data_IF_671538232642
#
_entry.id   IF_671538232642
#
_cell.length_a   1.000
_cell.length_b   1.000
_cell.length_c   1.000
_cell.angle_alpha   90.00
_cell.angle_beta   90.00
_cell.angle_gamma   90.00
#
_symmetry.space_group_name_H-M   'P 1'
#
loop_
_entity.id
_entity.type
_entity.pdbx_description
1 polymer ?
#
# COMPACT_ATOMS: atom_id res chain seq x y z
N UNK A 1 -10.86 -26.77 -7.09
CA UNK A 1 -11.88 -26.66 -5.35
C UNK A 1 -10.74 -26.22 -4.31
N UNK A 2 -9.50 -26.35 -4.38
CA UNK A 2 -8.56 -25.81 -3.07
C UNK A 2 -8.17 -24.74 -2.90
N UNK A 3 -8.62 -23.31 -3.65
CA UNK A 3 -8.47 -22.02 -2.80
C UNK A 3 -9.88 -21.32 -2.12
N UNK A 4 -10.45 -22.57 -1.95
CA UNK A 4 -11.48 -21.61 -1.16
C UNK A 4 -12.01 -21.95 0.18
N UNK A 5 -10.65 -22.63 0.97
CA UNK A 5 -10.82 -22.83 1.67
C UNK A 5 -10.04 -21.93 3.63
N UNK A 6 -9.48 -20.45 2.88
CA UNK A 6 -8.80 -19.84 3.71
C UNK A 6 -9.04 -18.62 4.22
N UNK A 7 -10.24 -18.35 3.29
CA UNK A 7 -10.64 -16.77 3.57
C UNK A 7 -11.31 -16.36 4.76
N UNK A 8 -10.95 -16.15 5.94
CA UNK A 8 -11.21 -15.51 7.10
C UNK A 8 -10.52 -16.33 8.54
N UNK A 9 -9.35 -17.00 8.38
CA UNK A 9 -8.22 -16.27 9.55
C UNK A 9 -7.75 -15.07 9.84
N UNK A 10 -7.65 -14.83 11.07
CA UNK A 10 -7.43 -13.29 11.56
C UNK A 10 -5.89 -13.03 11.13
N UNK A 11 -5.39 -13.90 10.60
CA UNK A 11 -3.63 -13.81 10.32
C UNK A 11 -3.63 -13.62 8.95
N UNK A 12 -4.47 -14.06 7.67
CA UNK A 12 -4.53 -13.66 6.51
C UNK A 12 -5.40 -12.69 6.27
N UNK A 13 -6.58 -11.90 7.25
CA UNK A 13 -6.82 -10.85 6.65
C UNK A 13 -5.56 -9.45 7.10
N UNK A 14 -5.05 -9.88 7.89
CA UNK A 14 -3.83 -8.86 8.95
C UNK A 14 -2.65 -9.03 7.51
N UNK A 15 -1.87 -9.91 7.86
CA UNK A 15 -1.48 -9.74 6.19
C UNK A 15 -1.63 -8.96 4.71
N UNK A 16 -2.86 -8.95 4.85
CA UNK A 16 -3.26 -8.49 3.60
C UNK A 16 -3.78 -7.00 3.70
N UNK A 17 -4.06 -6.42 4.97
CA UNK A 17 -4.62 -4.98 4.68
C UNK A 17 -3.88 -4.11 5.87
N UNK A 18 -2.59 -4.60 5.87
CA UNK A 18 -1.58 -3.97 7.10
C UNK A 18 -1.08 -3.05 6.35
N UNK A 19 -0.53 -3.08 4.95
CA UNK A 19 0.20 -2.50 4.10
C UNK A 19 -0.44 -1.38 3.33
N UNK A 20 -1.95 -1.68 3.20
CA UNK A 20 -2.84 -0.60 2.87
C UNK A 20 -3.11 0.41 3.81
N UNK A 21 -3.36 -0.07 5.53
CA UNK A 21 -3.61 0.66 6.77
C UNK A 21 -1.55 1.55 7.22
N UNK A 22 -1.08 1.11 6.67
CA UNK A 22 0.17 1.60 7.01
C UNK A 22 0.50 2.91 5.98
N UNK A 23 -0.24 2.28 4.54
CA UNK A 23 0.69 3.67 3.60
C UNK A 23 -0.65 4.85 3.80
N UNK A 24 -2.02 4.24 4.57
CA UNK A 24 -2.72 5.48 4.39
C UNK A 24 -2.46 6.21 6.19
N UNK A 25 -1.68 5.58 7.34
CA UNK A 25 -1.62 5.97 8.55
C UNK A 25 -0.15 7.03 8.20
N UNK A 26 0.85 6.86 7.14
CA UNK A 26 1.43 7.64 6.44
C UNK A 26 1.46 8.74 5.70
N UNK A 27 0.01 8.67 4.94
CA UNK A 27 -0.47 9.49 4.23
C UNK A 27 -1.08 10.81 4.85
N UNK A 28 -1.53 10.39 6.06
CA UNK A 28 -2.43 10.84 6.72
C UNK A 28 -1.07 12.07 7.86
N UNK A 29 -0.21 11.64 8.43
CA UNK A 29 0.81 12.07 9.26
C UNK A 29 1.86 12.71 8.13
N UNK A 30 1.99 12.84 6.82
CA UNK A 30 2.56 13.52 5.92
C UNK A 30 1.27 14.52 6.06
N UNK A 31 0.27 14.82 5.67
CA UNK A 31 -0.50 15.59 4.89
C UNK A 31 -1.08 16.53 5.98
N UNK A 32 -1.45 15.97 7.56
CA UNK A 32 -2.38 16.84 8.86
C UNK A 32 -1.17 16.99 9.40
N UNK A 33 0.55 15.94 10.08
CA UNK A 33 0.62 16.21 11.19
C UNK A 33 2.13 16.57 11.44
N UNK A 34 2.68 16.68 10.05
CA UNK A 34 3.88 16.81 9.49
C UNK A 34 4.12 18.53 9.90
N UNK A 35 3.05 19.08 9.31
CA UNK A 35 3.19 21.25 9.54
C UNK A 35 2.82 21.10 10.46
N UNK A 36 2.33 20.38 11.58
CA UNK A 36 2.02 20.74 12.95
C UNK A 36 3.53 20.69 14.11
N UNK A 37 4.06 19.33 13.37
CA UNK A 37 5.12 18.91 14.10
C UNK A 37 6.14 19.81 13.94
N UNK A 38 6.33 19.77 12.67
CA UNK A 38 7.35 20.98 12.38
C UNK A 38 6.87 22.18 13.46
N UNK A 39 6.14 23.13 13.65
CA UNK A 39 6.29 23.78 14.44
C UNK A 39 6.12 23.67 15.86
N UNK A 40 6.09 22.69 16.48
CA UNK A 40 6.24 22.19 17.29
C UNK A 40 7.70 21.61 17.94
N UNK A 41 7.93 21.62 16.92
CA UNK A 41 9.88 21.00 17.51
C UNK A 41 10.37 21.98 17.51
N UNK A 42 9.93 23.63 17.53
CA UNK A 42 10.60 24.70 17.65
C UNK A 42 10.75 24.99 18.81
N UNK A 43 9.14 24.67 19.43
CA UNK A 43 8.65 24.95 21.10
C UNK A 43 8.68 23.50 21.79
N UNK A 44 9.76 23.62 22.38
CA UNK A 44 10.04 22.32 23.26
C UNK A 44 8.82 21.92 23.66
N UNK A 45 8.20 20.79 22.77
CA UNK A 45 7.11 19.88 22.59
C UNK A 45 7.29 18.88 23.44
N UNK A 46 6.12 19.02 24.59
CA UNK A 46 5.54 17.88 25.50
C UNK A 46 5.81 16.50 25.05
N UNK A 47 6.30 15.72 25.45
CA UNK A 47 6.08 14.50 25.25
C UNK A 47 4.72 13.76 24.91
N UNK A 48 3.64 14.32 25.16
CA UNK A 48 2.22 14.21 25.55
C UNK A 48 1.56 14.15 24.18
N UNK A 49 2.08 15.64 23.98
CA UNK A 49 1.53 16.56 22.43
C UNK A 49 1.90 15.50 21.06
N UNK A 50 2.81 14.62 20.92
CA UNK A 50 3.43 14.08 19.98
C UNK A 50 2.12 12.66 20.13
N UNK A 51 2.11 11.68 21.77
CA UNK A 51 1.46 10.93 21.82
C UNK A 51 -0.22 11.19 21.48
N UNK A 52 -0.71 12.69 21.53
CA UNK A 52 -2.32 13.16 21.48
C UNK A 52 -2.25 13.23 19.30
N UNK A 53 -1.10 13.32 18.95
CA UNK A 53 -1.28 13.54 17.38
C UNK A 53 -0.95 11.89 16.58
N UNK A 54 -0.26 11.28 17.66
CA UNK A 54 -0.33 9.70 16.84
C UNK A 54 -1.65 8.76 16.96
N UNK A 55 -2.31 8.97 18.49
CA UNK A 55 -3.59 8.41 18.62
C UNK A 55 -4.94 9.06 17.83
N UNK A 56 -4.33 10.38 17.74
CA UNK A 56 -5.48 10.77 16.78
C UNK A 56 -5.52 10.35 15.30
N UNK A 57 -4.38 10.33 14.87
CA UNK A 57 -3.69 9.61 13.40
C UNK A 57 -4.50 8.54 13.55
N UNK A 58 -4.06 7.64 14.47
CA UNK A 58 -4.59 6.22 14.75
C UNK A 58 -6.28 6.31 14.41
N UNK A 59 -7.04 7.14 15.18
CA UNK A 59 -8.69 7.27 15.17
C UNK A 59 -9.04 7.30 13.56
N UNK A 60 -8.52 8.56 13.18
CA UNK A 60 -8.18 8.88 11.41
C UNK A 60 -8.46 7.73 10.66
N UNK A 61 -7.46 6.71 10.83
CA UNK A 61 -6.63 5.71 9.84
C UNK A 61 -7.98 4.64 10.40
N UNK A 62 -8.38 4.10 11.40
CA UNK A 62 -9.55 3.57 11.95
C UNK A 62 -10.34 4.02 11.38
N UNK A 63 -11.22 4.81 11.18
CA UNK A 63 -12.29 5.44 10.57
C UNK A 63 -12.04 5.28 8.67
N UNK A 64 -11.24 5.97 8.40
CA UNK A 64 -11.04 5.55 6.91
C UNK A 64 -11.48 4.38 6.71
N UNK A 65 -10.07 3.18 7.39
CA UNK A 65 -10.18 1.76 7.23
C UNK A 65 -11.66 1.06 7.32
N UNK A 66 -12.46 1.48 8.27
CA UNK A 66 -13.44 0.86 8.57
C UNK A 66 -14.61 1.20 7.41
N UNK A 67 -14.73 2.83 6.84
CA UNK A 67 -15.73 3.68 5.72
C UNK A 67 -15.07 2.71 4.66
N UNK A 68 -13.93 2.40 4.54
CA UNK A 68 -13.82 1.80 2.98
C UNK A 68 -14.17 0.25 3.01
N UNK A 69 -14.01 -0.07 4.46
CA UNK A 69 -14.20 -1.79 3.94
C UNK A 69 -16.08 -1.96 4.20
N UNK A 70 -16.75 -0.74 4.83
CA UNK A 70 -18.01 -1.00 4.53
C UNK A 70 -18.84 0.22 3.32
N UNK A 71 -18.16 0.27 3.05
CA UNK A 71 -18.29 0.96 1.25
C UNK A 71 -17.91 -0.25 0.46
N UNK A 72 -16.90 -0.78 0.69
CA UNK A 72 -16.72 -2.41 -0.42
C UNK A 72 -17.69 -3.45 0.21
N UNK A 73 -17.78 -3.19 1.35
CA UNK A 73 -18.89 -4.07 1.63
C UNK A 73 -20.89 -3.92 1.34
N UNK A 74 -21.00 -2.59 1.25
CA UNK A 74 -22.30 -2.20 0.45
C UNK A 74 -22.39 -2.32 -0.82
N UNK A 75 -21.56 -2.44 -1.73
CA UNK A 75 -21.10 -2.80 -3.19
C UNK A 75 -20.96 -3.29 -3.82
N UNK A 76 -20.39 -4.50 -2.55
CA UNK A 76 -20.22 -5.90 -3.15
C UNK A 76 -21.72 -6.78 -2.92
N UNK A 77 -22.16 -6.14 -1.70
CA UNK A 77 -23.72 -6.65 -1.13
C UNK A 77 -24.55 -7.00 -2.33
N UNK A 78 -24.47 -5.87 -3.49
CA UNK A 78 -25.68 -5.61 -4.03
C UNK A 78 -25.05 -6.67 -5.40
N UNK A 79 -23.92 -7.68 -5.33
CA UNK A 79 -23.33 -8.34 -6.32
C UNK A 79 -23.58 -9.86 -5.83
N UNK A 80 -24.00 -10.09 -4.59
CA UNK A 80 -24.61 -11.18 -3.80
C UNK A 80 -23.56 -12.48 -4.01
N UNK A 81 -22.11 -12.04 -4.09
CA UNK A 81 -20.44 -12.75 -3.15
C UNK A 81 -21.03 -13.15 -1.83
N UNK A 82 -20.77 -13.93 -1.83
CA UNK A 82 -21.16 -14.37 0.08
C UNK A 82 -19.96 -14.68 1.02
N UNK A 83 -20.05 -13.60 1.38
CA UNK A 83 -19.60 -13.69 2.49
C UNK A 83 -19.62 -14.57 4.00
N UNK A 84 -18.83 -15.36 4.40
CA UNK A 84 -18.61 -16.08 5.45
C UNK A 84 -18.70 -15.18 6.54
N UNK A 85 -18.24 -14.30 7.08
CA UNK A 85 -17.68 -13.43 8.06
C UNK A 85 -18.68 -12.20 7.92
N UNK A 86 -19.12 -12.47 9.28
CA UNK A 86 -19.91 -10.90 9.68
C UNK A 86 -19.35 -9.98 9.74
N UNK A 87 -20.25 -9.05 8.81
CA UNK A 87 -20.01 -7.79 8.43
C UNK A 87 -19.70 -6.79 9.28
N UNK A 88 -19.81 -6.66 10.48
CA UNK A 88 -19.28 -6.10 11.63
C UNK A 88 -18.40 -6.30 12.13
N UNK A 89 -17.63 -7.76 12.15
CA UNK A 89 -16.67 -8.19 12.78
C UNK A 89 -15.18 -7.85 12.33
N UNK A 90 -15.38 -7.99 11.23
CA UNK A 90 -14.73 -7.62 9.64
C UNK A 90 -14.52 -5.61 9.66
N UNK A 91 -15.41 -5.16 10.08
CA UNK A 91 -15.21 -3.54 9.81
C UNK A 91 -14.45 -3.61 11.34
N UNK A 92 -14.69 -4.20 12.09
CA UNK A 92 -13.98 -3.78 13.89
C UNK A 92 -12.72 -4.09 13.58
N UNK A 93 -12.32 -5.49 13.28
CA UNK A 93 -10.86 -5.56 12.71
C UNK A 93 -9.80 -4.77 11.72
N UNK A 94 -10.49 -4.67 10.65
CA UNK A 94 -9.95 -3.36 10.10
C UNK A 94 -10.25 -2.13 10.77
N UNK A 95 -10.45 -1.58 11.63
CA UNK A 95 -10.47 -0.50 12.44
C UNK A 95 -9.14 -0.36 13.38
N UNK A 96 -9.03 -2.04 14.17
CA UNK A 96 -8.60 -2.20 14.93
C UNK A 96 -6.96 -1.88 14.54
N UNK A 97 -6.50 -2.91 12.81
CA UNK A 97 -5.40 -2.88 12.43
C UNK A 97 -5.24 -1.43 12.15
N UNK A 98 -5.82 -0.85 11.28
CA UNK A 98 -5.99 0.95 10.82
C UNK A 98 -5.47 1.48 12.10
N UNK A 99 -6.12 1.44 13.42
CA UNK A 99 -5.77 2.22 14.78
C UNK A 99 -4.14 1.99 14.92
N UNK A 100 -3.34 0.95 14.66
CA UNK A 100 -2.38 0.48 15.15
C UNK A 100 -1.26 1.22 14.14
N UNK A 101 -1.53 0.99 12.69
CA UNK A 101 -1.05 0.88 11.95
C UNK A 101 -0.96 2.91 11.82
N UNK A 102 -2.10 3.12 11.86
CA UNK A 102 -2.09 5.06 12.22
C UNK A 102 -1.09 5.36 13.34
N UNK A 103 -1.13 4.52 14.47
CA UNK A 103 -0.90 5.40 15.46
C UNK A 103 0.65 5.15 15.39
N UNK A 104 1.36 4.18 14.97
CA UNK A 104 2.53 4.04 14.15
C UNK A 104 3.74 4.55 13.52
N UNK A 105 2.61 4.57 12.74
CA UNK A 105 3.09 5.70 11.59
C UNK A 105 3.67 7.04 12.03
N UNK A 106 3.51 7.60 13.25
CA UNK A 106 4.14 8.72 13.83
C UNK A 106 5.68 8.06 14.34
N UNK A 107 5.74 7.43 14.75
CA UNK A 107 7.44 6.75 15.28
C UNK A 107 8.35 6.64 14.00
N UNK A 108 7.46 6.80 13.08
CA UNK A 108 8.76 6.61 11.69
C UNK A 108 9.32 7.68 11.47
N UNK A 109 8.42 9.13 11.77
CA UNK A 109 8.88 10.44 11.50
C UNK A 109 9.90 11.01 12.75
N UNK A 110 9.66 10.05 14.07
CA UNK A 110 10.20 10.65 14.95
C UNK A 110 11.38 10.32 15.34
N UNK A 111 11.52 9.01 15.20
CA UNK A 111 12.58 8.10 15.48
C UNK A 111 13.56 7.47 14.53
N UNK A 112 15.12 7.25 14.26
CA UNK A 112 15.56 6.88 13.47
C UNK A 112 15.48 5.80 13.10
N UNK A 113 14.97 4.83 14.79
CA UNK A 113 15.24 3.65 14.65
C UNK A 113 13.93 3.04 14.15
N UNK A 114 13.07 3.69 14.78
CA UNK A 114 11.35 3.86 13.44
C UNK A 114 11.25 3.86 12.49
N UNK A 115 12.13 4.77 11.63
CA UNK A 115 12.64 4.05 10.27
C UNK A 115 12.96 3.24 9.73
N UNK A 116 13.58 2.79 10.48
CA UNK A 116 14.76 1.55 9.90
C UNK A 116 13.91 0.35 10.30
N UNK A 117 13.28 0.16 11.67
CA UNK A 117 11.93 -0.76 11.82
C UNK A 117 11.19 -1.09 10.76
N UNK A 118 10.51 0.19 10.36
CA UNK A 118 9.29 0.37 9.54
C UNK A 118 9.75 -0.24 7.94
N UNK A 119 10.77 0.54 7.61
CA UNK A 119 11.22 0.34 6.19
C UNK A 119 11.68 -1.26 6.26
N UNK A 120 12.47 -1.64 7.79
CA UNK A 120 12.48 -3.26 7.17
C UNK A 120 11.17 -4.29 6.82
N UNK A 121 10.04 -3.63 7.89
CA UNK A 121 8.91 -4.28 7.53
C UNK A 121 8.31 -4.18 6.60
N UNK A 122 8.38 -2.76 5.65
CA UNK A 122 7.75 -2.38 4.81
C UNK A 122 8.12 -3.75 3.66
N UNK A 123 9.58 -3.58 3.59
CA UNK A 123 10.76 -4.50 2.95
C UNK A 123 10.15 -6.07 2.97
N UNK A 124 10.06 -6.56 4.31
CA UNK A 124 9.58 -7.97 4.24
C UNK A 124 8.46 -8.04 3.85
N UNK A 125 6.98 -7.26 3.74
CA UNK A 125 6.02 -7.32 3.70
C UNK A 125 5.76 -7.59 2.32
N UNK A 126 6.56 -6.23 1.60
CA UNK A 126 6.56 -6.45 -0.44
C UNK A 126 6.86 -7.58 -0.55
N UNK A 127 8.08 -8.15 -0.10
CA UNK A 127 8.83 -9.42 -0.41
C UNK A 127 7.30 -10.72 0.07
N UNK A 128 7.02 -10.65 0.84
CA UNK A 128 5.89 -11.44 1.21
C UNK A 128 4.70 -11.22 0.31
N UNK A 129 4.27 -10.02 -0.07
CA UNK A 129 3.40 -10.05 -1.18
C UNK A 129 3.69 -10.41 -2.23
N UNK A 130 4.73 -10.01 -2.78
CA UNK A 130 5.35 -10.50 -3.87
C UNK A 130 5.55 -12.14 -4.09
N UNK A 131 6.11 -12.96 -3.37
CA UNK A 131 5.62 -14.18 -3.04
C UNK A 131 4.27 -14.62 -3.00
N UNK A 132 3.24 -13.98 -2.58
CA UNK A 132 1.85 -14.58 -2.65
C UNK A 132 1.58 -14.30 -3.91
N UNK A 133 1.72 -13.20 -4.71
CA UNK A 133 1.75 -12.74 -6.05
C UNK A 133 1.90 -13.87 -6.74
N UNK A 134 3.52 -14.03 -7.18
CA UNK A 134 3.96 -15.22 -7.79
C UNK A 134 3.12 -16.35 -7.78
N UNK A 135 2.65 -17.14 -6.29
CA UNK A 135 1.92 -18.12 -6.04
C UNK A 135 0.83 -18.25 -6.88
N UNK A 136 0.38 -17.00 -6.54
CA UNK A 136 -1.13 -16.72 -6.70
C UNK A 136 -1.46 -17.23 -8.83
N UNK A 137 -0.70 -16.51 -9.43
CA UNK A 137 -0.30 -16.29 -10.81
C UNK A 137 -0.23 -17.82 -10.99
N UNK A 138 1.02 -18.62 -10.76
CA UNK A 138 0.95 -19.85 -11.12
C UNK A 138 -0.80 -20.92 -11.11
N UNK A 139 -1.66 -20.28 -10.27
CA UNK A 139 -2.89 -20.79 -10.79
C UNK A 139 -4.09 -20.20 -11.70
N UNK A 140 -3.44 -18.89 -12.23
CA UNK A 140 -4.59 -18.63 -12.75
C UNK A 140 -4.36 -18.90 -14.26
N UNK A 141 -2.62 -18.84 -14.52
CA UNK A 141 -1.78 -19.47 -16.02
C UNK A 141 -2.47 -20.96 -16.03
N UNK A 142 -3.09 -21.67 -15.51
CA UNK A 142 -3.33 -22.95 -15.37
C UNK A 142 -4.65 -23.09 -16.77
N UNK A 143 -4.27 -24.11 -17.90
CA UNK A 143 -5.28 -24.11 -19.32
C UNK A 143 -6.26 -24.30 -18.51
N UNK A 144 -7.31 -24.39 -19.45
CA UNK A 144 -8.73 -24.20 -19.17
C UNK A 144 -9.07 -23.46 -18.22
N UNK A 145 -8.52 -23.15 -17.50
CA UNK A 145 -9.72 -22.38 -16.10
C UNK A 145 -9.92 -21.13 -16.62
N UNK A 146 -11.08 -20.48 -16.25
CA UNK A 146 -12.26 -19.41 -16.60
C UNK A 146 -11.92 -18.70 -16.06
N UNK A 147 -11.40 -17.01 -15.96
CA UNK A 147 -10.94 -15.86 -15.23
C UNK A 147 -12.56 -15.54 -14.69
N UNK A 148 -12.74 -15.30 -13.11
CA UNK A 148 -13.89 -15.18 -12.66
C UNK A 148 -13.39 -13.67 -12.19
N UNK A 149 -14.76 -13.11 -11.86
CA UNK A 149 -14.56 -11.43 -11.47
C UNK A 149 -13.87 -11.55 -9.54
N UNK A 150 -13.81 -12.69 -9.06
CA UNK A 150 -13.82 -12.76 -8.22
C UNK A 150 -12.04 -12.74 -7.95
N UNK A 151 -11.26 -13.33 -9.50
CA UNK A 151 -9.84 -13.11 -9.88
C UNK A 151 -9.11 -11.81 -10.36
N UNK A 152 -10.48 -11.23 -10.53
CA UNK A 152 -9.81 -9.56 -11.36
C UNK A 152 -10.36 -8.72 -9.91
N UNK A 153 -11.18 -9.09 -9.04
CA UNK A 153 -10.93 -8.51 -7.84
C UNK A 153 -9.61 -8.63 -7.39
N UNK A 154 -9.09 -10.05 -6.87
CA UNK A 154 -7.83 -10.42 -6.20
C UNK A 154 -6.42 -9.60 -6.97
N UNK A 155 -6.41 -9.86 -8.43
CA UNK A 155 -5.55 -8.72 -9.28
C UNK A 155 -5.20 -7.60 -8.97
N UNK A 156 -6.36 -6.84 -8.59
CA UNK A 156 -6.92 -5.06 -8.73
C UNK A 156 -6.17 -4.77 -6.96
N UNK A 157 -6.53 -5.86 -6.12
CA UNK A 157 -6.01 -5.71 -4.75
C UNK A 157 -4.84 -5.79 -4.49
N UNK A 158 -4.11 -6.88 -5.09
CA UNK A 158 -2.53 -7.50 -5.19
C UNK A 158 -2.24 -5.67 -6.26
N UNK A 159 -2.19 -5.42 -7.00
CA UNK A 159 -1.97 -3.98 -7.84
C UNK A 159 -2.05 -2.93 -6.69
N UNK A 160 -2.85 -2.48 -6.43
CA UNK A 160 -2.86 -1.53 -4.83
C UNK A 160 -2.38 -1.80 -3.86
N UNK A 161 -2.25 -2.65 -3.18
CA UNK A 161 -1.16 -3.31 -2.64
C UNK A 161 0.08 -3.06 -2.53
N UNK A 162 0.39 -3.43 -4.18
CA UNK A 162 2.04 -3.21 -4.43
C UNK A 162 2.36 -2.09 -4.25
N UNK A 163 1.53 -1.31 -5.16
CA UNK A 163 1.52 0.47 -5.21
C UNK A 163 2.12 0.86 -4.01
N UNK A 164 0.89 0.77 -2.93
CA UNK A 164 0.84 1.02 -2.10
C UNK A 164 2.64 1.13 -1.20
N UNK A 165 2.64 -0.27 -1.27
CA UNK A 165 4.24 -0.94 -0.73
C UNK A 165 5.62 0.31 -1.45
N UNK A 166 5.18 0.19 -2.41
CA UNK A 166 6.66 0.51 -3.73
C UNK A 166 6.04 2.25 -3.12
N UNK A 167 5.42 2.82 -3.15
CA UNK A 167 5.13 4.21 -2.70
C UNK A 167 5.87 4.32 -1.41
N UNK A 168 5.60 3.57 -0.50
CA UNK A 168 6.14 3.79 0.60
C UNK A 168 7.56 3.66 0.94
N UNK A 169 7.97 2.75 -0.08
CA UNK A 169 9.62 2.36 -0.30
C UNK A 169 10.12 3.47 -0.76
N UNK A 170 9.71 4.30 -1.80
CA UNK A 170 10.34 5.45 -2.01
C UNK A 170 10.49 6.46 -1.34
N UNK A 171 9.44 7.08 -0.28
CA UNK A 171 9.65 7.85 0.46
C UNK A 171 10.37 7.87 1.79
N UNK A 172 10.49 6.21 2.21
CA UNK A 172 11.11 5.38 2.79
C UNK A 172 13.10 5.88 2.25
N UNK A 173 12.96 5.34 1.09
CA UNK A 173 14.15 5.25 0.91
C UNK A 173 14.92 7.13 0.99
N UNK A 174 13.91 7.88 0.72
CA UNK A 174 14.29 9.91 0.44
C UNK A 174 14.46 10.13 2.26
N UNK A 175 13.57 9.30 2.54
CA UNK A 175 13.91 10.13 4.65
C UNK A 175 15.16 9.21 5.23
N UNK A 176 15.91 8.16 4.34
CA UNK A 176 16.54 7.52 4.97
C UNK A 176 18.44 8.54 4.04
N UNK A 177 17.97 8.90 2.84
CA UNK A 177 19.10 9.50 2.41
C UNK A 177 19.11 10.82 3.48
N UNK A 178 18.26 11.64 3.74
CA UNK A 178 18.02 12.64 4.28
C UNK A 178 18.56 13.03 5.54
N UNK A 179 18.36 11.93 6.38
CA UNK A 179 18.87 11.27 7.75
C UNK A 179 19.98 10.83 8.12
N UNK A 180 20.72 10.19 6.85
CA UNK A 180 22.18 9.78 6.55
C UNK A 180 22.66 11.12 6.49
N UNK A 181 22.48 12.47 5.82
CA UNK A 181 22.99 13.70 5.64
C UNK A 181 23.51 13.77 3.95
N UNK A 182 22.71 12.32 3.37
CA UNK A 182 23.47 12.25 1.83
C UNK A 182 22.38 12.80 0.98
N UNK A 183 22.67 13.27 0.18
CA UNK A 183 22.70 13.34 -1.63
C UNK A 183 20.91 13.20 -1.16
N UNK A 184 19.71 14.01 -1.94
CA UNK A 184 18.58 13.02 -2.18
C UNK A 184 18.39 12.42 -2.88
N UNK A 185 17.27 10.98 -2.63
CA UNK A 185 17.59 9.80 -3.46
C UNK A 185 17.14 10.08 -5.14
N UNK A 186 16.09 10.74 -4.92
CA UNK A 186 15.50 11.42 -6.18
C UNK A 186 15.81 12.66 -6.21
N UNK A 187 15.82 13.33 -8.18
CA UNK A 187 15.70 14.30 -8.69
C UNK A 187 14.57 15.17 -8.38
N UNK A 188 14.10 15.98 -8.96
CA UNK A 188 12.13 16.88 -8.94
C UNK A 188 11.99 17.42 -7.37
N UNK A 189 10.67 17.49 -7.78
CA UNK A 189 9.19 18.13 -6.97
C UNK A 189 10.33 17.41 -5.02
N UNK A 190 10.79 15.94 -4.80
CA UNK A 190 11.28 15.52 -3.90
C UNK A 190 12.55 16.10 -3.36
N UNK A 191 13.30 16.99 -4.27
CA UNK A 191 14.49 18.01 -4.03
C UNK A 191 14.29 19.28 -3.02
N UNK A 192 13.27 19.72 -3.02
CA UNK A 192 13.45 20.96 -2.21
C UNK A 192 13.52 20.72 -0.79
N UNK A 193 13.34 19.35 -0.39
CA UNK A 193 13.06 19.36 1.10
C UNK A 193 11.99 19.12 1.59
N UNK A 194 10.76 19.53 0.93
CA UNK A 194 8.96 19.28 1.10
C UNK A 194 9.03 17.82 0.07
N UNK A 195 9.95 16.76 0.07
CA UNK A 195 9.13 15.42 -0.58
C UNK A 195 7.74 14.57 0.34
N UNK A 196 6.69 15.05 -0.35
CA UNK A 196 5.41 14.21 0.17
C UNK A 196 4.82 13.45 -0.09
N UNK A 197 4.31 12.93 0.82
CA UNK A 197 3.48 11.17 -0.01
C UNK A 197 2.99 11.45 -1.10
N UNK A 198 2.51 12.47 -1.63
CA UNK A 198 1.20 12.83 -2.52
C UNK A 198 2.69 12.36 -3.54
N UNK A 199 3.45 13.44 -3.74
CA UNK A 199 4.48 13.29 -4.45
C UNK A 199 5.62 12.10 -4.90
N UNK A 200 5.54 11.21 -3.99
CA UNK A 200 5.86 9.51 -3.71
C UNK A 200 4.89 8.70 -4.46
N UNK A 201 3.76 9.18 -4.10
CA UNK A 201 2.50 8.14 -4.85
C UNK A 201 2.34 8.27 -6.03
N UNK A 202 2.48 10.21 -6.37
CA UNK A 202 2.19 10.15 -8.23
C UNK A 202 3.21 9.55 -8.65
N UNK A 203 4.71 10.02 -8.13
CA UNK A 203 5.84 9.43 -9.16
C UNK A 203 5.64 7.65 -9.20
N UNK A 204 5.40 6.94 -7.98
CA UNK A 204 5.15 5.51 -8.37
C UNK A 204 4.15 4.81 -9.04
N UNK A 205 2.97 5.64 -9.20
CA UNK A 205 1.76 5.83 -10.17
C UNK A 205 2.43 5.87 -11.78
N UNK A 206 3.15 6.70 -11.83
CA UNK A 206 3.87 7.20 -13.12
C UNK A 206 4.91 5.81 -13.74
N UNK A 207 5.56 5.41 -13.03
CA UNK A 207 6.32 4.65 -13.11
C UNK A 207 5.70 3.41 -13.40
N UNK A 208 4.89 2.78 -12.91
CA UNK A 208 3.89 0.90 -12.50
C UNK A 208 3.56 1.39 -13.74
N UNK A 209 2.46 2.28 -14.22
CA UNK A 209 1.89 2.60 -15.26
C UNK A 209 2.58 2.96 -16.75
N UNK A 210 3.68 2.93 -16.53
CA UNK A 210 5.25 2.96 -17.77
C UNK A 210 4.61 4.25 -18.37
N UNK A 211 4.23 5.17 -17.12
CA UNK A 211 4.10 6.83 -18.48
C UNK A 211 5.29 7.69 -18.32
N UNK A 212 6.12 7.45 -17.14
CA UNK A 212 7.71 8.15 -17.22
C UNK A 212 7.68 9.20 -17.59
N UNK A 213 6.99 10.03 -16.75
CA UNK A 213 7.16 11.74 -17.49
C UNK A 213 8.50 12.08 -17.00
N UNK A 214 8.92 11.86 -16.53
CA UNK A 214 10.58 12.44 -16.23
C UNK A 214 10.96 13.25 -15.29
N UNK A 215 9.65 13.94 -14.90
CA UNK A 215 9.93 14.64 -14.06
C UNK A 215 10.28 14.73 -12.77
N UNK A 216 10.27 12.90 -12.44
CA UNK A 216 10.84 12.81 -10.75
C UNK A 216 11.93 11.95 -11.49
N UNK A 217 12.78 11.83 -11.17
CA UNK A 217 14.05 10.42 -11.56
C UNK A 217 14.94 10.51 -10.43
N UNK A 218 15.28 8.65 -10.35
CA UNK A 218 16.02 8.42 -9.35
C UNK A 218 17.92 8.90 -9.43
N UNK A 219 18.21 9.59 -8.31
CA UNK A 219 19.49 9.96 -8.02
C UNK A 219 20.42 8.95 -7.95
N UNK A 220 20.14 8.04 -7.11
CA UNK A 220 21.24 7.49 -6.29
C UNK A 220 21.12 5.80 -6.91
N UNK A 221 22.50 5.11 -6.87
CA UNK A 221 22.21 3.55 -7.13
C UNK A 221 21.25 3.08 -6.86
N UNK A 222 20.78 3.30 -4.62
CA UNK A 222 19.59 2.63 -4.31
C UNK A 222 18.60 2.68 -4.88
N UNK A 223 18.00 4.36 -5.29
CA UNK A 223 17.01 4.56 -5.95
C UNK A 223 16.81 4.13 -7.36
N UNK A 224 17.83 3.95 -8.16
CA UNK A 224 17.97 3.22 -8.94
C UNK A 224 17.76 1.57 -9.70
N UNK A 225 17.85 1.21 -8.46
CA UNK A 225 17.87 -0.53 -8.16
C UNK A 225 15.94 -0.73 -7.46
N UNK A 226 15.63 0.70 -6.93
CA UNK A 226 14.16 0.52 -6.48
C UNK A 226 13.58 0.67 -7.39
N UNK A 227 13.55 1.48 -8.12
CA UNK A 227 12.96 2.13 -9.31
C UNK A 227 12.90 1.03 -10.34
N UNK A 228 13.87 -0.12 -10.72
CA UNK A 228 14.18 -1.15 -11.89
C UNK A 228 12.91 -2.15 -10.91
N UNK A 229 13.03 -2.12 -9.88
CA UNK A 229 11.90 -3.02 -9.59
C UNK A 229 10.60 -3.36 -9.81
N UNK A 230 10.45 -1.60 -9.63
CA UNK A 230 9.46 -0.70 -9.42
C UNK A 230 8.26 -1.19 -11.07
N UNK A 231 9.22 -1.01 -12.18
CA UNK A 231 9.69 -1.02 -13.69
C UNK A 231 8.91 -2.69 -13.88
N UNK A 232 9.64 -2.93 -13.37
CA UNK A 232 9.59 -4.84 -13.94
C UNK A 232 8.14 -5.61 -13.09
N UNK A 233 7.76 -5.07 -12.32
CA UNK A 233 6.84 -5.14 -11.12
C UNK A 233 5.22 -4.51 -11.69
N UNK A 234 5.79 -3.86 -12.12
CA UNK A 234 4.09 -2.60 -13.02
C UNK A 234 3.88 -3.63 -14.26
N UNK A 235 5.00 -3.82 -14.85
CA UNK A 235 4.53 -4.28 -16.18
C UNK A 235 4.27 -5.78 -16.37
N UNK A 236 4.39 -6.59 -15.28
CA UNK A 236 4.14 -7.65 -15.19
C UNK A 236 2.67 -7.80 -14.86
N UNK A 237 2.07 -6.83 -13.32
CA UNK A 237 1.35 -6.57 -13.30
C UNK A 237 0.32 -6.29 -14.78
N UNK A 238 0.76 -5.45 -15.04
CA UNK A 238 -0.50 -4.71 -16.51
C UNK A 238 -0.26 -5.89 -16.99
N UNK A 239 0.34 -6.94 -17.54
CA UNK A 239 0.20 -8.29 -18.77
C UNK A 239 -0.92 -8.84 -18.00
N UNK A 240 -0.38 -9.25 -16.91
CA UNK A 240 -1.44 -10.01 -16.16
C UNK A 240 -2.87 -9.59 -16.22
N UNK A 241 -3.01 -8.15 -15.87
CA UNK A 241 -4.52 -7.49 -15.80
C UNK A 241 -4.97 -8.00 -17.03
N UNK A 242 -4.71 -7.44 -17.85
CA UNK A 242 -4.72 -7.50 -19.45
C UNK A 242 -5.09 -8.93 -20.07
N UNK A 243 -4.37 -10.02 -19.83
CA UNK A 243 -4.23 -11.60 -20.06
C UNK A 243 -5.89 -12.02 -19.41
N UNK A 244 -5.89 -11.68 -18.65
CA UNK A 244 -7.21 -12.40 -17.70
C UNK A 244 -8.22 -11.15 -17.93
N UNK A 245 -8.29 -10.32 -18.23
CA UNK A 245 -9.93 -9.54 -18.80
C UNK A 245 -9.81 -9.97 -20.04
N UNK A 246 -9.36 -9.62 -21.20
CA UNK A 246 -8.77 -10.26 -22.23
C UNK A 246 -9.84 -12.06 -22.44
N UNK A 247 -9.38 -12.84 -21.67
CA UNK A 247 -9.90 -14.43 -21.82
C UNK A 247 -11.12 -14.15 -21.31
N UNK A 248 -11.31 -13.63 -20.02
CA UNK A 248 -12.98 -13.46 -19.90
C UNK A 248 -13.97 -12.80 -20.60
N UNK A 249 -14.01 -11.96 -21.40
CA UNK A 249 -14.19 -11.85 -22.66
C UNK A 249 -14.38 -12.60 -23.59
N UNK A 250 -13.12 -12.98 -24.19
CA UNK A 250 -13.62 -13.84 -25.63
C UNK A 250 -14.08 -15.05 -24.96
N UNK A 251 -14.04 -15.80 -23.76
CA UNK A 251 -14.94 -17.01 -23.32
C UNK A 251 -16.38 -16.89 -23.59
N UNK A 252 -16.89 -15.67 -23.16
CA UNK A 252 -18.22 -15.59 -23.05
C UNK A 252 -18.60 -15.26 -24.39
N UNK A 253 -17.86 -15.32 -25.81
CA UNK A 253 -18.61 -15.34 -27.20
C UNK A 253 -18.44 -16.37 -27.71
N UNK A 254 -17.89 -17.52 -26.98
CA UNK A 254 -17.68 -19.09 -27.89
C UNK A 254 -19.44 -19.98 -26.42
N UNK A 255 -20.07 -18.78 -25.79
CA UNK A 255 -20.75 -19.95 -25.09
C UNK A 255 -22.32 -18.66 -25.35
N UNK A 256 -22.12 -17.86 -26.26
CA UNK A 256 -23.66 -17.08 -26.95
C UNK A 256 -23.54 -18.08 -28.78
#
# INVERSE_FOLDING_TARGET
MHLRASQGSFREQLGRWTVICLFLGLMTVDLFARPVVAKLALSSGTLALYFGISILNGLVVAALSMFLEWWRCSVVSTLALACRINPRERILRMGAIGFICGAMALAYVLSLWGLFALTTLIILLTLAHMRRFMHGIAGLLRPNRRPSWQDIGFLVHIYITVLAALTTLTISLELLSFSLGKAPAFHGAIMTGEATMIDAFYFSIVVMTTLGFGDITPATPAAKLLVSFMCLTGYAMFALIIGVVTRGITTNEEDD
#
